data_IF_462519507237
#
_entry.id   IF_462519507237
#
_cell.length_a   1.000
_cell.length_b   1.000
_cell.length_c   1.000
_cell.angle_alpha   90.00
_cell.angle_beta   90.00
_cell.angle_gamma   90.00
#
_symmetry.space_group_name_H-M   'P 1'
#
loop_
_entity.id
_entity.type
_entity.pdbx_description
1 polymer ?
#
# COMPACT_ATOMS: atom_id res chain seq x y z
N UNK A 1 -14.55 -25.12 2.82
CA UNK A 1 -13.68 -23.80 2.79
C UNK A 1 -12.68 -23.92 2.06
N UNK A 2 -12.09 -24.00 0.79
CA UNK A 2 -10.50 -24.91 0.42
C UNK A 2 -9.65 -23.67 0.55
N UNK A 3 -9.51 -22.84 1.60
CA UNK A 3 -8.11 -22.11 2.23
C UNK A 3 -7.01 -22.57 2.68
N UNK A 4 -6.01 -22.63 1.86
CA UNK A 4 -4.74 -22.61 2.30
C UNK A 4 -3.89 -22.01 2.37
N UNK A 5 -2.87 -22.32 3.89
CA UNK A 5 -1.85 -21.44 4.53
C UNK A 5 -0.74 -21.62 3.71
N UNK A 6 0.46 -20.89 3.42
CA UNK A 6 1.52 -21.28 3.19
C UNK A 6 2.40 -20.42 4.15
N UNK A 7 3.37 -20.96 4.82
CA UNK A 7 4.21 -20.06 5.90
C UNK A 7 5.53 -19.96 4.55
N UNK A 8 5.68 -18.26 4.65
CA UNK A 8 6.97 -17.89 4.53
C UNK A 8 8.11 -18.31 5.46
N UNK A 9 9.22 -18.51 4.71
CA UNK A 9 10.99 -18.12 5.00
C UNK A 9 10.82 -17.41 6.35
N UNK A 10 11.57 -16.92 7.43
CA UNK A 10 11.86 -15.80 8.38
C UNK A 10 12.35 -14.28 8.09
N UNK A 11 11.87 -13.74 8.19
CA UNK A 11 12.48 -12.46 8.07
C UNK A 11 11.97 -12.22 6.53
N UNK A 12 11.08 -12.62 5.62
CA UNK A 12 10.92 -12.21 4.33
C UNK A 12 9.70 -11.60 3.87
N UNK A 13 9.00 -11.13 5.32
CA UNK A 13 7.50 -10.47 4.92
C UNK A 13 7.60 -9.11 4.24
N UNK A 14 8.67 -8.64 4.60
CA UNK A 14 8.78 -7.04 3.58
C UNK A 14 9.39 -7.33 2.21
N UNK A 15 10.20 -8.52 1.73
CA UNK A 15 10.48 -8.62 0.48
C UNK A 15 9.38 -9.47 -0.17
N UNK A 16 8.62 -10.35 0.17
CA UNK A 16 7.73 -11.18 -0.06
C UNK A 16 6.35 -11.33 -0.34
N UNK A 17 5.65 -9.96 0.78
CA UNK A 17 4.76 -10.58 1.01
C UNK A 17 3.96 -9.13 0.48
N UNK A 18 3.01 -8.80 -0.67
CA UNK A 18 2.55 -7.76 -1.74
C UNK A 18 2.38 -6.37 -0.47
N UNK A 19 1.68 -7.11 0.50
CA UNK A 19 1.18 -6.09 1.28
C UNK A 19 1.70 -4.98 1.82
N UNK A 20 3.47 -5.20 2.09
CA UNK A 20 4.32 -4.68 2.93
C UNK A 20 4.70 -3.43 2.08
N UNK A 21 5.65 -3.86 0.73
CA UNK A 21 6.21 -2.92 0.33
C UNK A 21 5.52 -2.18 -0.76
N UNK A 22 4.29 -2.83 -0.92
CA UNK A 22 3.24 -2.46 -1.96
C UNK A 22 2.52 -1.45 -1.18
N UNK A 23 1.36 -2.01 -0.68
CA UNK A 23 0.24 -0.89 -0.30
C UNK A 23 0.65 -0.40 1.00
N UNK A 24 1.30 -0.86 2.02
CA UNK A 24 1.73 -0.40 3.61
C UNK A 24 2.80 0.97 2.90
N UNK A 25 3.63 0.69 2.56
CA UNK A 25 4.48 2.00 1.78
C UNK A 25 3.81 3.15 1.25
N UNK A 26 2.44 3.01 0.75
CA UNK A 26 2.27 3.59 0.11
C UNK A 26 1.22 4.64 0.57
N UNK A 27 0.23 3.77 2.06
CA UNK A 27 -0.67 4.18 3.11
C UNK A 27 0.70 5.69 3.97
N UNK A 28 1.59 4.47 4.00
CA UNK A 28 2.62 5.42 4.99
C UNK A 28 2.89 6.69 4.67
N UNK A 29 3.61 6.64 3.18
CA UNK A 29 4.01 8.05 2.77
C UNK A 29 2.58 9.22 2.78
N UNK A 30 1.32 8.60 2.30
CA UNK A 30 0.41 9.75 2.45
C UNK A 30 -0.14 9.75 3.67
N UNK A 31 -0.13 9.37 4.54
CA UNK A 31 -0.39 9.64 6.22
C UNK A 31 0.74 10.39 6.52
N UNK A 32 2.02 10.63 6.33
CA UNK A 32 3.19 11.24 6.74
C UNK A 32 3.40 12.15 5.83
N UNK A 33 2.65 12.54 4.46
CA UNK A 33 2.60 13.55 3.72
C UNK A 33 1.54 15.14 4.37
N UNK A 34 -0.11 14.01 4.36
CA UNK A 34 -0.82 14.47 5.41
C UNK A 34 -0.51 15.18 7.13
N UNK A 35 0.40 14.37 7.58
CA UNK A 35 0.64 15.14 9.16
C UNK A 35 1.64 15.88 8.83
N UNK A 36 2.78 15.94 7.13
CA UNK A 36 4.11 16.83 7.52
C UNK A 36 2.62 18.72 7.03
N UNK A 37 1.86 18.51 6.31
CA UNK A 37 1.07 19.12 5.84
C UNK A 37 0.14 20.06 6.79
N UNK A 38 -0.52 19.28 7.48
CA UNK A 38 -1.53 19.82 8.75
C UNK A 38 -0.09 20.35 10.12
N UNK A 39 1.09 19.81 10.32
CA UNK A 39 1.81 20.77 11.39
C UNK A 39 2.42 21.70 10.96
N UNK A 40 2.85 22.01 9.30
CA UNK A 40 2.83 23.48 8.86
C UNK A 40 1.83 23.74 8.97
N UNK A 41 0.29 23.69 9.06
CA UNK A 41 -0.57 24.53 8.77
C UNK A 41 -0.85 25.32 10.51
N UNK A 42 -0.45 24.28 11.43
CA UNK A 42 -0.78 24.57 12.45
C UNK A 42 0.54 25.42 13.47
N UNK A 43 1.58 25.23 13.13
CA UNK A 43 2.88 26.06 13.34
C UNK A 43 3.07 27.97 12.25
N UNK A 44 2.08 27.27 11.62
CA UNK A 44 1.47 29.22 11.12
C UNK A 44 0.43 29.74 11.71
N UNK A 45 -0.25 28.81 12.33
CA UNK A 45 -1.58 29.18 13.53
C UNK A 45 -0.50 29.43 14.66
N UNK A 46 0.30 29.63 14.90
CA UNK A 46 0.88 29.26 16.35
C UNK A 46 0.85 28.79 17.12
N UNK A 47 0.48 27.51 16.89
CA UNK A 47 0.33 26.43 17.86
C UNK A 47 1.72 25.86 18.69
N UNK A 48 1.94 25.41 19.96
CA UNK A 48 2.77 25.40 20.68
C UNK A 48 3.34 23.43 20.17
N UNK A 49 2.14 23.30 20.15
CA UNK A 49 2.65 21.34 19.43
C UNK A 49 1.86 21.29 18.39
N UNK A 50 2.59 21.31 17.04
CA UNK A 50 1.82 21.78 15.49
C UNK A 50 1.90 19.97 14.82
N UNK A 51 2.70 18.83 16.05
CA UNK A 51 2.87 17.58 15.71
C UNK A 51 1.43 16.51 16.80
N UNK A 52 1.10 17.32 17.20
CA UNK A 52 0.08 16.56 18.06
C UNK A 52 -1.35 16.10 17.04
N UNK A 53 -1.42 15.10 16.51
CA UNK A 53 -2.18 14.76 15.23
C UNK A 53 -2.63 13.82 16.48
N UNK A 54 -4.36 13.99 16.20
CA UNK A 54 -5.66 12.59 16.94
C UNK A 54 -5.47 11.67 15.96
N UNK A 55 -5.56 10.63 16.42
CA UNK A 55 -6.12 9.00 16.28
C UNK A 55 -6.86 9.32 15.31
N UNK A 56 -7.95 10.16 15.27
CA UNK A 56 -9.29 10.27 14.33
C UNK A 56 -8.72 10.58 13.29
N UNK A 57 -8.02 11.99 13.60
CA UNK A 57 -7.51 12.51 12.21
C UNK A 57 -6.70 11.60 11.21
N UNK A 58 -5.26 10.61 11.92
CA UNK A 58 -4.76 9.82 11.64
C UNK A 58 -5.77 8.69 10.24
N UNK A 59 -6.50 8.20 10.75
CA UNK A 59 -8.10 7.30 10.74
C UNK A 59 -8.10 7.83 9.47
N UNK A 60 -8.76 9.16 9.85
CA UNK A 60 -9.33 9.80 8.09
C UNK A 60 -8.58 9.83 7.24
N UNK A 61 -6.89 10.14 7.12
CA UNK A 61 -6.18 10.32 6.18
C UNK A 61 -5.95 8.72 5.50
N UNK A 62 -5.54 7.41 6.37
CA UNK A 62 -5.60 6.38 6.16
C UNK A 62 -6.62 5.37 5.24
N UNK A 63 -7.95 6.03 5.33
CA UNK A 63 -9.06 5.89 5.24
C UNK A 63 -9.29 6.41 3.52
N UNK A 64 -9.17 7.69 3.34
CA UNK A 64 -9.08 8.09 2.34
C UNK A 64 -7.98 8.20 1.56
N UNK A 65 -6.91 8.08 2.18
CA UNK A 65 -5.38 7.39 1.25
C UNK A 65 -6.02 6.08 0.73
N UNK A 66 -6.72 5.16 1.05
CA UNK A 66 -7.21 3.78 0.67
C UNK A 66 -8.12 4.05 -0.50
N UNK A 67 -9.15 4.86 -0.24
CA UNK A 67 -10.07 5.07 -1.24
C UNK A 67 -9.33 5.57 -2.59
N UNK A 68 -8.37 6.30 -2.66
CA UNK A 68 -7.70 6.74 -3.75
C UNK A 68 -6.97 6.09 -4.54
N UNK A 69 -6.51 5.13 -4.00
CA UNK A 69 -5.24 3.86 -4.40
C UNK A 69 -5.91 3.06 -5.66
N UNK A 70 -5.12 3.07 -6.56
CA UNK A 70 -5.63 2.69 -7.92
C UNK A 70 -5.32 1.20 -8.39
N UNK A 71 -6.23 0.56 -8.44
CA UNK A 71 -6.96 -0.91 -8.28
C UNK A 71 -5.28 -2.12 -8.92
N UNK A 72 -4.95 -1.16 -10.00
CA UNK A 72 -3.28 -1.35 -10.94
C UNK A 72 -2.45 -1.77 -10.34
N UNK A 73 -2.24 -0.81 -9.11
CA UNK A 73 -1.47 -0.90 -8.44
C UNK A 73 -1.11 -2.18 -7.47
N UNK A 74 -2.12 -2.15 -7.00
CA UNK A 74 -2.63 -3.88 -6.49
C UNK A 74 -2.02 -4.76 -7.19
N UNK A 75 -2.77 -4.70 -8.24
CA UNK A 75 -2.16 -5.85 -9.29
C UNK A 75 -0.97 -6.08 -9.49
N UNK A 76 0.04 -4.78 -9.39
CA UNK A 76 1.39 -4.67 -9.82
C UNK A 76 2.23 -5.55 -8.76
N UNK A 77 1.39 -4.84 -7.13
CA UNK A 77 2.32 -5.72 -5.98
C UNK A 77 2.60 -6.74 -6.33
N UNK A 78 1.49 -7.17 -6.58
CA UNK A 78 0.83 -8.98 -5.89
C UNK A 78 1.81 -9.79 -7.52
N UNK A 79 1.72 -9.23 -8.52
CA UNK A 79 2.54 -9.64 -9.75
C UNK A 79 4.17 -9.36 -9.26
N UNK A 80 4.99 -8.09 -8.78
CA UNK A 80 6.12 -8.04 -8.30
C UNK A 80 6.48 -9.50 -6.77
N UNK A 81 5.38 -9.79 -6.29
CA UNK A 81 5.68 -10.69 -5.55
C UNK A 81 5.32 -12.42 -6.08
N UNK A 82 5.00 -12.43 -7.35
CA UNK A 82 4.97 -13.61 -7.60
C UNK A 82 3.77 -14.04 -7.40
N UNK A 83 3.13 -13.56 -6.51
CA UNK A 83 1.42 -14.19 -6.21
C UNK A 83 0.08 -13.53 -7.28
N UNK A 84 0.79 -13.01 -8.38
CA UNK A 84 -0.85 -12.80 -9.61
C UNK A 84 0.35 -13.03 -10.67
N UNK A 85 -0.22 -13.53 -11.80
CA UNK A 85 -0.05 -13.66 -12.71
C UNK A 85 -1.34 -13.44 -13.84
N UNK A 86 -1.23 -12.96 -14.52
CA UNK A 86 -2.03 -12.87 -15.89
C UNK A 86 -2.30 -14.35 -16.89
N UNK A 87 -3.13 -14.72 -16.83
CA UNK A 87 -3.00 -16.26 -17.30
C UNK A 87 -3.55 -15.89 -18.93
N UNK A 88 -3.69 -14.25 -19.33
CA UNK A 88 -4.34 -14.38 -21.07
C UNK A 88 -3.30 -13.74 -21.02
N UNK A 89 -1.93 -13.26 -20.47
CA UNK A 89 -0.64 -12.81 -20.79
C UNK A 89 0.30 -14.42 -21.48
N UNK A 90 -0.09 -15.19 -20.26
CA UNK A 90 0.58 -16.57 -20.34
C UNK A 90 -0.39 -17.47 -21.35
N UNK A 91 -0.97 -17.03 -21.89
CA UNK A 91 -1.82 -17.79 -22.69
C UNK A 91 -1.19 -17.23 -24.35
N UNK A 92 -0.94 -16.58 -24.29
CA UNK A 92 -0.37 -15.51 -25.75
C UNK A 92 0.89 -16.21 -25.76
N UNK A 93 1.78 -16.02 -25.10
CA UNK A 93 3.37 -16.56 -24.42
C UNK A 93 3.47 -18.10 -25.35
N UNK A 94 2.20 -19.15 -24.78
CA UNK A 94 2.21 -20.38 -25.05
C UNK A 94 1.62 -21.00 -26.24
N UNK A 95 0.84 -19.69 -26.65
CA UNK A 95 -0.07 -19.55 -28.06
C UNK A 95 0.73 -18.44 -29.03
N UNK A 96 2.18 -18.34 -29.43
CA UNK A 96 2.05 -16.84 -30.32
C UNK A 96 1.16 -17.24 -31.43
N UNK A 97 0.41 -15.99 -31.77
CA UNK A 97 0.04 -15.81 -32.92
C UNK A 97 0.98 -16.16 -34.13
N UNK A 98 0.19 -16.67 -34.71
CA UNK A 98 1.28 -16.95 -36.24
C UNK A 98 1.58 -15.48 -37.07
#
# INVERSE_FOLDING_TARGET
>A
MNITVKMLPPNTTAAIQPMDPGAMAWLKNRVLAARTREAALRLLDGDDDPYDILPADALEWICGAWEEKPPEDIKKYWRYAGLYADRSEIADLLNPAE
#
